data_IF_169680962517
#
_entry.id   IF_169680962517
#
_cell.length_a   1.000
_cell.length_b   1.000
_cell.length_c   1.000
_cell.angle_alpha   90.00
_cell.angle_beta   90.00
_cell.angle_gamma   90.00
#
_symmetry.space_group_name_H-M   'P 1'
#
loop_
_entity.id
_entity.type
_entity.pdbx_description
1 polymer ?
#
# COMPACT_ATOMS: atom_id res chain seq x y z
N UNK A 1 -3.14 74.78 -38.88
CA UNK A 1 -4.41 74.05 -37.88
C UNK A 1 -3.98 72.36 -37.90
N UNK A 2 -3.59 71.41 -36.57
CA UNK A 2 -5.09 71.08 -35.94
C UNK A 2 -5.81 69.91 -36.26
N UNK A 3 -5.66 68.64 -36.16
CA UNK A 3 -6.76 67.49 -35.14
C UNK A 3 -5.93 66.72 -35.32
N UNK A 4 -5.84 65.94 -34.03
CA UNK A 4 -6.62 65.52 -32.75
C UNK A 4 -6.89 64.42 -33.16
N UNK A 5 -6.18 63.01 -32.74
CA UNK A 5 -6.91 62.23 -31.93
C UNK A 5 -8.31 61.45 -31.25
N UNK A 6 -8.33 60.27 -31.40
CA UNK A 6 -9.23 59.30 -30.38
C UNK A 6 -10.54 58.75 -31.38
N UNK A 7 -10.65 57.83 -31.12
CA UNK A 7 -11.89 56.77 -31.26
C UNK A 7 -11.82 55.05 -31.42
N UNK A 8 -12.36 54.02 -31.28
CA UNK A 8 -12.36 53.01 -30.72
C UNK A 8 -13.61 52.50 -31.17
N UNK A 9 -13.40 50.98 -32.06
CA UNK A 9 -14.58 50.26 -32.39
C UNK A 9 -13.66 48.97 -33.02
N UNK A 10 -14.60 47.47 -31.73
CA UNK A 10 -14.04 46.46 -32.23
C UNK A 10 -15.33 45.74 -32.66
N UNK A 11 -15.21 45.29 -33.87
CA UNK A 11 -16.85 44.30 -33.83
C UNK A 11 -15.73 43.14 -34.94
N UNK A 12 -16.21 41.96 -34.28
CA UNK A 12 -15.60 40.72 -35.56
C UNK A 12 -17.02 39.49 -34.80
N UNK A 13 -17.76 39.44 -36.26
CA UNK A 13 -19.08 38.40 -35.78
C UNK A 13 -18.23 37.29 -36.47
N UNK A 14 -18.06 36.05 -36.24
CA UNK A 14 -18.30 34.40 -36.37
C UNK A 14 -18.75 34.15 -37.47
N UNK A 15 -18.87 33.13 -38.32
CA UNK A 15 -18.54 31.61 -37.94
C UNK A 15 -18.49 31.11 -40.19
N UNK A 16 -17.98 30.09 -40.39
CA UNK A 16 -18.09 28.51 -40.01
C UNK A 16 -16.72 28.09 -40.14
N UNK A 17 -15.92 26.89 -39.47
CA UNK A 17 -15.63 25.39 -39.75
C UNK A 17 -15.36 24.48 -38.63
N UNK A 18 -16.86 23.93 -38.91
CA UNK A 18 -17.18 22.54 -38.14
C UNK A 18 -16.39 21.11 -38.30
N UNK A 19 -15.26 20.81 -38.10
CA UNK A 19 -15.43 19.02 -37.71
C UNK A 19 -13.78 18.99 -36.86
N UNK A 20 -14.45 19.28 -35.16
CA UNK A 20 -13.05 18.38 -34.37
C UNK A 20 -13.96 17.22 -33.94
N UNK A 21 -12.78 16.52 -33.88
CA UNK A 21 -12.82 14.98 -33.34
C UNK A 21 -12.60 15.27 -32.02
N UNK A 22 -13.53 14.73 -31.09
CA UNK A 22 -13.67 14.56 -29.41
C UNK A 22 -12.81 13.40 -29.02
N UNK A 23 -11.99 13.30 -27.99
CA UNK A 23 -12.00 11.88 -27.15
C UNK A 23 -12.00 12.33 -26.18
N UNK A 24 -12.76 11.67 -25.38
CA UNK A 24 -13.19 11.44 -23.56
C UNK A 24 -12.14 10.39 -22.91
N UNK A 25 -11.54 10.90 -22.14
CA UNK A 25 -10.91 10.36 -20.96
C UNK A 25 -11.19 10.36 -19.88
N UNK A 26 -11.96 8.22 -19.20
CA UNK A 26 -12.57 8.81 -17.97
C UNK A 26 -11.42 8.08 -16.38
N UNK A 27 -10.94 8.84 -15.50
CA UNK A 27 -10.39 7.50 -14.40
C UNK A 27 -11.90 7.37 -13.51
N UNK A 28 -11.17 5.92 -13.10
CA UNK A 28 -12.38 5.98 -12.05
C UNK A 28 -12.85 6.17 -10.64
N UNK A 29 -12.41 7.76 -10.35
CA UNK A 29 -12.78 8.30 -9.36
C UNK A 29 -14.29 9.06 -9.76
N UNK A 30 -14.48 8.84 -11.02
CA UNK A 30 -16.54 9.61 -11.37
C UNK A 30 -15.78 10.84 -11.81
N UNK A 31 -14.78 11.73 -11.92
CA UNK A 31 -14.80 12.97 -12.17
C UNK A 31 -14.19 13.01 -13.94
N UNK A 32 -15.87 13.73 -14.55
CA UNK A 32 -15.57 13.94 -15.69
C UNK A 32 -14.63 15.64 -15.59
N UNK A 33 -13.85 15.95 -16.77
CA UNK A 33 -13.14 17.32 -17.24
C UNK A 33 -13.99 17.44 -18.63
N UNK A 34 -14.25 18.37 -18.64
CA UNK A 34 -15.08 19.21 -20.06
C UNK A 34 -13.32 19.68 -20.87
N UNK A 35 -13.23 19.80 -22.05
CA UNK A 35 -12.89 20.06 -23.04
C UNK A 35 -11.58 21.04 -22.79
N UNK A 36 -10.57 20.43 -23.85
CA UNK A 36 -9.26 20.65 -24.13
C UNK A 36 -8.90 21.17 -25.20
N UNK A 37 -8.91 22.35 -25.76
CA UNK A 37 -8.34 23.22 -27.17
C UNK A 37 -7.16 22.60 -27.15
N UNK A 38 -6.75 21.47 -28.09
CA UNK A 38 -5.15 21.57 -28.26
C UNK A 38 -4.50 22.65 -29.48
N UNK A 39 -5.24 23.48 -29.45
CA UNK A 39 -4.01 24.38 -30.52
C UNK A 39 -2.97 24.19 -30.46
N UNK A 40 -2.25 24.55 -31.46
CA UNK A 40 -0.40 24.80 -31.91
C UNK A 40 0.55 23.70 -31.05
N UNK A 41 0.77 22.66 -31.15
CA UNK A 41 1.09 21.94 -30.57
C UNK A 41 2.33 20.82 -31.63
N UNK A 42 1.10 20.23 -32.67
CA UNK A 42 1.15 18.91 -33.30
C UNK A 42 2.00 19.42 -34.52
N UNK A 43 2.95 20.45 -34.91
CA UNK A 43 3.42 20.20 -35.92
C UNK A 43 4.69 19.50 -36.40
N UNK A 44 5.05 19.14 -35.31
CA UNK A 44 6.60 18.33 -35.60
C UNK A 44 6.99 17.36 -35.19
N UNK A 45 5.84 17.12 -34.08
CA UNK A 45 6.38 15.20 -33.77
C UNK A 45 5.32 14.72 -34.69
N UNK A 46 6.03 13.44 -35.28
CA UNK A 46 5.59 12.51 -36.23
C UNK A 46 5.20 11.42 -35.34
N UNK A 47 5.21 11.23 -34.23
CA UNK A 47 5.01 10.19 -33.89
C UNK A 47 3.70 9.93 -32.76
N UNK A 48 3.07 11.80 -32.67
CA UNK A 48 1.77 12.24 -32.29
C UNK A 48 0.21 11.89 -33.19
N UNK A 49 1.11 12.17 -34.85
CA UNK A 49 0.12 11.68 -35.68
C UNK A 49 -0.52 10.44 -35.77
N UNK A 50 0.56 9.46 -35.50
CA UNK A 50 0.26 7.67 -35.44
C UNK A 50 -0.61 7.53 -34.64
N UNK A 51 -0.42 7.86 -33.23
CA UNK A 51 -1.22 7.92 -32.23
C UNK A 51 -2.56 8.46 -32.12
N UNK A 52 -2.95 10.13 -33.24
CA UNK A 52 -4.11 10.54 -33.91
C UNK A 52 -4.83 9.77 -34.99
N UNK A 53 -4.01 8.77 -35.87
CA UNK A 53 -4.84 8.34 -37.22
C UNK A 53 -5.23 6.81 -36.68
N UNK A 54 -4.73 6.11 -35.94
CA UNK A 54 -4.42 4.55 -35.74
C UNK A 54 -5.44 4.21 -33.96
N UNK A 55 -7.06 4.20 -34.28
CA UNK A 55 -7.63 4.39 -32.69
C UNK A 55 -7.14 2.90 -32.36
N UNK A 56 -6.46 1.93 -32.59
CA UNK A 56 -5.87 0.61 -32.00
C UNK A 56 -5.08 0.52 -31.56
N UNK A 57 -3.68 1.45 -32.27
CA UNK A 57 -2.56 1.62 -31.42
C UNK A 57 -2.35 1.58 -29.78
N UNK A 58 -2.46 0.82 -29.84
CA UNK A 58 -1.62 0.37 -28.16
C UNK A 58 -0.40 0.53 -27.97
N UNK A 59 0.26 1.59 -27.77
CA UNK A 59 2.09 1.21 -27.74
C UNK A 59 2.65 0.75 -27.13
N UNK A 60 3.57 0.17 -27.77
CA UNK A 60 4.66 -1.05 -26.95
C UNK A 60 5.12 -0.25 -25.10
N UNK A 61 5.51 -0.59 -24.44
CA UNK A 61 5.61 0.11 -22.95
C UNK A 61 7.41 0.18 -23.57
N UNK A 62 8.12 -0.19 -24.88
CA UNK A 62 9.49 -0.02 -25.09
C UNK A 62 9.20 1.35 -26.08
N UNK A 63 8.03 1.75 -26.14
CA UNK A 63 7.97 3.08 -26.82
C UNK A 63 7.10 3.89 -26.50
N UNK A 64 7.08 4.09 -24.62
CA UNK A 64 7.21 5.39 -23.98
C UNK A 64 7.45 6.91 -24.21
N UNK A 65 6.43 7.93 -24.89
CA UNK A 65 7.37 8.80 -24.97
C UNK A 65 8.01 9.92 -23.80
N UNK A 66 9.34 9.65 -23.87
CA UNK A 66 10.11 10.72 -23.31
C UNK A 66 10.14 11.98 -23.08
N UNK A 67 9.33 12.06 -22.29
CA UNK A 67 8.94 13.72 -22.05
C UNK A 67 9.74 14.79 -21.84
N UNK A 68 9.95 15.72 -22.75
CA UNK A 68 10.90 16.67 -21.88
C UNK A 68 10.81 17.24 -20.73
N UNK A 69 11.79 17.75 -20.58
CA UNK A 69 12.09 18.13 -19.21
C UNK A 69 10.84 20.02 -18.75
N UNK A 70 10.74 20.40 -19.74
CA UNK A 70 9.34 21.52 -20.05
C UNK A 70 8.07 20.93 -19.48
N UNK A 71 8.06 19.80 -20.22
CA UNK A 71 6.27 19.17 -20.25
C UNK A 71 6.35 18.08 -18.61
N UNK A 72 7.78 17.53 -18.12
CA UNK A 72 7.63 17.18 -17.10
C UNK A 72 7.41 18.41 -16.03
N UNK A 73 7.72 19.28 -16.18
CA UNK A 73 7.10 20.64 -15.03
C UNK A 73 5.78 21.23 -15.34
N UNK A 74 5.48 21.03 -16.13
CA UNK A 74 4.01 21.26 -16.71
C UNK A 74 3.16 20.43 -15.88
N UNK A 75 3.28 19.12 -16.19
CA UNK A 75 2.53 17.82 -15.33
C UNK A 75 2.75 18.46 -13.96
N UNK A 76 3.76 18.19 -13.49
CA UNK A 76 3.80 18.27 -11.67
C UNK A 76 3.50 19.33 -11.23
N UNK A 77 2.94 20.86 -12.01
CA UNK A 77 2.19 21.87 -11.61
C UNK A 77 0.96 21.79 -11.58
N UNK A 78 0.77 20.94 -12.69
CA UNK A 78 -0.73 20.23 -13.15
C UNK A 78 -1.51 19.14 -11.52
N UNK A 79 -0.26 18.56 -11.67
CA UNK A 79 -0.85 17.51 -10.08
C UNK A 79 -0.82 17.73 -9.18
N UNK A 80 0.02 18.92 -8.97
CA UNK A 80 0.69 19.79 -7.46
C UNK A 80 1.22 18.67 -6.83
N UNK A 81 2.39 18.08 -7.64
CA UNK A 81 3.73 17.30 -6.91
C UNK A 81 4.98 18.24 -7.38
N UNK A 82 5.86 17.36 -6.62
CA UNK A 82 7.37 18.03 -6.98
C UNK A 82 7.60 17.24 -8.35
N UNK A 83 8.19 17.77 -9.76
CA UNK A 83 9.05 17.10 -11.29
C UNK A 83 9.71 15.86 -10.42
N UNK A 84 10.39 16.10 -9.48
CA UNK A 84 11.51 14.37 -8.86
C UNK A 84 10.02 13.58 -8.71
N UNK A 85 8.95 13.63 -8.65
CA UNK A 85 8.09 12.78 -8.27
C UNK A 85 7.60 12.37 -9.86
N UNK A 86 7.20 13.36 -10.52
CA UNK A 86 6.79 12.27 -12.14
C UNK A 86 8.33 12.33 -12.41
N UNK A 87 9.06 11.99 -12.30
CA UNK A 87 10.63 11.82 -13.56
C UNK A 87 10.48 10.24 -12.65
N UNK A 88 10.38 10.12 -11.43
CA UNK A 88 10.78 9.26 -11.04
C UNK A 88 9.29 8.21 -11.09
N UNK A 89 7.71 8.82 -11.32
CA UNK A 89 6.56 7.61 -11.68
C UNK A 89 7.37 7.50 -13.38
N UNK A 90 7.92 8.34 -13.93
CA UNK A 90 7.68 7.48 -15.53
C UNK A 90 8.85 6.87 -15.45
N UNK A 91 10.09 7.25 -14.67
CA UNK A 91 11.12 6.00 -14.85
C UNK A 91 10.45 4.70 -14.49
N UNK A 92 9.84 4.42 -13.31
CA UNK A 92 9.47 2.92 -13.12
C UNK A 92 7.56 2.90 -13.10
N UNK A 93 6.98 3.12 -13.58
CA UNK A 93 5.40 3.31 -13.13
C UNK A 93 5.24 2.11 -12.31
N UNK A 94 5.70 1.17 -12.73
CA UNK A 94 5.04 -0.57 -11.70
C UNK A 94 5.88 -0.51 -10.29
N UNK A 95 6.84 0.46 -10.15
CA UNK A 95 7.95 0.12 -9.01
C UNK A 95 7.32 1.43 -8.20
N UNK A 96 6.85 2.59 -8.57
CA UNK A 96 6.51 3.42 -8.42
C UNK A 96 5.47 3.45 -6.67
N UNK A 97 4.44 2.61 -6.66
CA UNK A 97 3.60 2.23 -5.88
C UNK A 97 4.14 1.18 -4.86
N UNK A 98 5.72 0.55 -4.71
CA UNK A 98 6.17 -0.67 -4.42
C UNK A 98 6.31 0.34 -2.70
N UNK A 99 5.90 -0.60 -1.81
CA UNK A 99 6.09 0.07 0.19
C UNK A 99 7.51 -0.62 -0.18
N UNK A 100 8.41 0.67 0.64
CA UNK A 100 10.14 0.32 0.83
C UNK A 100 9.85 -0.18 2.00
N UNK A 101 10.28 -2.04 1.74
CA UNK A 101 10.78 -2.82 3.07
C UNK A 101 11.65 -2.46 4.23
N UNK A 102 12.25 -1.39 3.68
CA UNK A 102 13.39 -1.39 5.04
C UNK A 102 13.32 -1.09 6.21
N UNK A 103 14.01 -1.19 7.00
CA UNK A 103 14.10 -0.99 8.44
C UNK A 103 15.26 -1.60 8.96
N UNK A 104 14.81 -1.13 10.51
CA UNK A 104 16.12 -1.58 11.31
C UNK A 104 16.48 -3.47 11.63
N UNK A 105 17.28 -3.67 11.51
CA UNK A 105 17.02 -5.52 12.04
C UNK A 105 16.65 -5.61 13.32
N UNK A 106 16.14 -6.45 13.68
CA UNK A 106 15.72 -7.07 14.44
C UNK A 106 17.15 -7.30 15.50
N UNK A 107 16.50 -7.26 16.99
CA UNK A 107 17.71 -7.13 17.74
C UNK A 107 17.90 -8.18 18.21
N UNK A 108 17.36 -9.50 17.87
CA UNK A 108 17.15 -10.84 18.23
C UNK A 108 17.82 -11.57 16.88
N UNK A 109 18.44 -12.64 16.65
CA UNK A 109 18.29 -14.12 15.94
C UNK A 109 16.86 -14.40 15.85
N UNK A 110 16.39 -15.51 14.83
CA UNK A 110 15.72 -16.29 14.55
C UNK A 110 15.50 -17.44 15.90
N UNK A 111 16.91 -17.71 15.72
CA UNK A 111 17.62 -18.64 16.79
C UNK A 111 16.77 -18.30 18.40
N UNK A 112 17.40 -17.56 18.36
CA UNK A 112 16.79 -16.93 20.09
C UNK A 112 15.49 -16.61 20.04
N UNK A 113 14.64 -16.57 18.65
CA UNK A 113 13.26 -16.48 18.86
C UNK A 113 12.65 -18.11 18.93
N UNK A 114 13.24 -18.84 18.42
CA UNK A 114 12.88 -20.63 18.55
C UNK A 114 12.85 -20.84 19.80
N UNK A 115 14.25 -20.81 20.35
CA UNK A 115 14.28 -20.59 21.69
C UNK A 115 13.25 -20.11 22.90
N UNK A 116 13.25 -19.06 22.53
CA UNK A 116 12.45 -18.53 23.46
C UNK A 116 11.06 -19.42 23.51
N UNK A 117 10.47 -19.71 22.26
CA UNK A 117 9.15 -20.08 22.43
C UNK A 117 9.15 -21.62 22.73
N UNK A 118 9.94 -22.19 22.57
CA UNK A 118 10.61 -23.80 23.63
C UNK A 118 10.58 -23.30 24.61
N UNK A 119 11.23 -22.39 25.39
CA UNK A 119 12.03 -21.94 26.87
C UNK A 119 10.16 -21.98 27.86
N UNK A 120 8.93 -20.92 26.57
CA UNK A 120 7.61 -20.70 26.81
C UNK A 120 7.04 -22.47 27.26
N UNK A 121 6.83 -22.90 26.32
CA UNK A 121 6.15 -24.19 26.01
C UNK A 121 6.34 -25.18 26.85
N UNK A 122 7.62 -25.10 27.34
CA UNK A 122 8.80 -26.24 28.40
C UNK A 122 7.87 -26.14 30.12
N UNK A 123 8.17 -24.00 29.75
CA UNK A 123 7.73 -23.92 31.07
C UNK A 123 6.71 -23.09 31.71
N UNK A 124 5.26 -23.26 30.69
CA UNK A 124 4.00 -22.31 30.60
C UNK A 124 3.62 -21.81 32.01
N UNK A 125 4.15 -21.58 32.81
CA UNK A 125 3.82 -20.59 34.42
C UNK A 125 5.00 -20.03 34.60
N UNK A 126 6.12 -19.56 34.46
CA UNK A 126 7.13 -18.94 34.83
C UNK A 126 6.83 -17.78 33.88
N UNK A 127 7.50 -16.81 34.80
CA UNK A 127 7.95 -15.10 34.54
C UNK A 127 8.82 -15.12 32.93
N UNK A 128 8.70 -13.75 32.22
CA UNK A 128 9.34 -13.55 31.57
C UNK A 128 10.83 -13.44 31.63
N UNK A 129 11.18 -12.93 32.67
CA UNK A 129 12.70 -13.10 33.19
C UNK A 129 13.07 -14.20 33.60
N UNK A 130 12.28 -15.41 34.41
CA UNK A 130 12.76 -16.96 34.55
C UNK A 130 12.84 -17.85 33.06
N UNK A 131 12.20 -17.24 31.77
CA UNK A 131 12.36 -17.75 30.20
C UNK A 131 13.55 -16.85 29.74
N UNK A 132 13.78 -15.88 29.82
CA UNK A 132 14.44 -15.19 29.76
C UNK A 132 15.70 -15.83 30.36
N UNK A 133 16.19 -16.32 31.40
CA UNK A 133 17.31 -16.58 32.07
C UNK A 133 17.51 -18.35 31.51
N UNK A 134 16.38 -19.17 31.61
CA UNK A 134 16.18 -20.68 31.16
C UNK A 134 16.22 -20.65 29.22
N UNK A 135 16.38 -19.20 28.77
CA UNK A 135 16.45 -19.46 26.75
C UNK A 135 18.16 -18.91 26.44
N UNK A 136 18.64 -18.30 27.86
CA UNK A 136 19.93 -17.68 27.66
C UNK A 136 20.13 -16.38 26.92
N UNK A 137 19.32 -15.70 26.30
CA UNK A 137 19.22 -14.84 25.51
C UNK A 137 19.33 -13.28 26.09
N UNK A 138 20.79 -12.36 25.45
CA UNK A 138 21.14 -11.04 26.06
C UNK A 138 19.97 -10.28 25.78
N UNK A 139 19.11 -10.36 25.57
CA UNK A 139 18.18 -9.52 25.20
C UNK A 139 17.34 -8.85 25.98
N UNK A 140 16.44 -7.82 25.75
CA UNK A 140 15.58 -7.23 27.02
C UNK A 140 14.34 -8.12 27.51
N UNK A 141 13.84 -8.02 29.03
CA UNK A 141 12.60 -8.99 29.00
C UNK A 141 11.30 -8.21 27.78
N UNK A 142 11.58 -6.62 27.61
CA UNK A 142 10.55 -6.16 26.63
C UNK A 142 10.60 -7.04 25.20
N UNK A 143 11.87 -7.12 24.55
CA UNK A 143 11.84 -7.82 23.53
C UNK A 143 11.39 -9.32 23.63
N UNK A 144 11.92 -9.91 24.60
CA UNK A 144 11.61 -11.43 25.10
C UNK A 144 10.02 -11.26 24.98
N UNK A 145 9.39 -10.56 25.70
CA UNK A 145 7.80 -10.52 25.99
C UNK A 145 7.03 -10.02 24.25
N UNK A 146 7.85 -9.04 23.80
CA UNK A 146 7.47 -8.99 22.41
C UNK A 146 7.10 -10.70 21.66
N UNK A 147 8.20 -11.63 21.47
CA UNK A 147 8.32 -12.74 20.77
C UNK A 147 7.14 -13.55 21.37
N UNK A 148 7.05 -13.58 22.59
CA UNK A 148 6.23 -14.41 23.14
C UNK A 148 4.48 -13.82 22.53
N UNK A 149 4.53 -12.64 22.86
CA UNK A 149 3.02 -12.06 21.95
C UNK A 149 2.94 -12.15 20.31
N UNK A 150 3.80 -12.28 19.73
CA UNK A 150 3.81 -12.23 18.33
C UNK A 150 3.83 -13.41 17.82
N UNK A 151 4.31 -14.53 18.67
CA UNK A 151 4.03 -16.08 18.31
C UNK A 151 2.52 -16.26 19.09
N UNK A 152 1.55 -15.63 19.08
CA UNK A 152 0.40 -15.63 19.76
C UNK A 152 -0.03 -16.23 21.41
N UNK A 153 0.82 -16.36 22.05
CA UNK A 153 0.96 -16.56 23.67
C UNK A 153 0.84 -15.76 24.63
N UNK A 154 -0.28 -15.90 24.95
CA UNK A 154 -0.53 -14.71 25.94
C UNK A 154 -1.11 -15.15 27.25
N UNK A 155 -0.85 -13.92 28.59
CA UNK A 155 -0.92 -14.90 29.49
C UNK A 155 -2.26 -15.08 30.18
N UNK A 156 -2.93 -16.00 30.98
CA UNK A 156 -4.12 -16.45 31.09
C UNK A 156 -4.68 -16.67 32.68
N UNK A 157 -5.05 -15.80 33.30
CA UNK A 157 -5.51 -16.19 34.61
C UNK A 157 -5.67 -17.73 34.78
N UNK A 158 -5.16 -18.58 35.71
CA UNK A 158 -5.72 -19.90 36.38
C UNK A 158 -6.82 -19.62 36.69
N UNK A 159 -7.92 -20.96 36.30
CA UNK A 159 -9.13 -20.94 36.69
C UNK A 159 -8.88 -21.40 38.15
N UNK A 160 -9.66 -21.14 38.50
CA UNK A 160 -9.65 -21.15 39.88
C UNK A 160 -10.83 -22.33 40.79
N UNK A 161 -10.88 -23.92 40.08
CA UNK A 161 -11.32 -24.86 40.43
C UNK A 161 -10.50 -25.75 42.16
N UNK A 162 -11.19 -26.40 42.65
CA UNK A 162 -10.83 -27.02 43.38
C UNK A 162 -9.64 -28.68 42.70
N UNK A 163 -8.58 -28.67 43.56
CA UNK A 163 -7.75 -29.94 42.83
C UNK A 163 -8.57 -30.95 43.07
N UNK A 164 -8.43 -31.72 41.93
CA UNK A 164 -8.86 -33.26 42.38
C UNK A 164 -8.24 -34.18 42.67
N UNK A 165 -8.80 -34.27 44.09
CA UNK A 165 -7.81 -35.58 44.65
C UNK A 165 -7.67 -36.91 43.85
N UNK A 166 -6.78 -38.00 44.06
CA UNK A 166 -7.26 -39.52 43.64
C UNK A 166 -8.86 -39.68 43.51
N UNK A 167 -8.75 -40.09 45.00
CA UNK A 167 -9.87 -40.10 44.91
C UNK A 167 -11.48 -39.89 43.91
N UNK A 168 -11.00 -38.39 44.23
CA UNK A 168 -12.43 -37.72 42.98
C UNK A 168 -12.10 -38.32 41.59
N UNK A 169 -11.24 -38.51 41.02
CA UNK A 169 -10.59 -38.96 39.93
C UNK A 169 -11.00 -40.17 39.51
N UNK A 170 -10.79 -41.34 40.06
CA UNK A 170 -11.27 -42.69 40.79
C UNK A 170 -13.18 -42.67 40.08
N UNK A 171 -13.56 -42.05 41.14
CA UNK A 171 -15.32 -41.63 40.79
C UNK A 171 -15.74 -41.24 39.97
N UNK A 172 -14.97 -39.98 39.33
CA UNK A 172 -15.58 -39.47 37.95
C UNK A 172 -15.60 -40.35 37.08
N UNK A 173 -13.86 -41.54 36.92
CA UNK A 173 -13.81 -42.08 35.73
C UNK A 173 -14.86 -43.03 35.34
N UNK A 174 -14.85 -43.93 36.28
CA UNK A 174 -16.49 -44.84 36.86
C UNK A 174 -17.70 -44.26 36.35
N UNK A 175 -17.94 -43.31 37.12
CA UNK A 175 -19.31 -42.57 36.44
C UNK A 175 -19.17 -42.51 34.84
N UNK A 176 -18.06 -41.81 34.46
CA UNK A 176 -17.85 -41.62 32.57
C UNK A 176 -17.97 -43.16 32.20
N UNK A 177 -17.42 -44.21 32.41
CA UNK A 177 -17.58 -45.57 31.94
C UNK A 177 -19.08 -45.75 32.12
N UNK A 178 -19.39 -45.99 32.80
CA UNK A 178 -20.99 -46.30 33.55
C UNK A 178 -21.80 -45.63 32.09
N UNK A 179 -21.60 -44.07 32.13
CA UNK A 179 -22.16 -43.58 30.90
C UNK A 179 -21.63 -43.04 29.23
N UNK A 180 -20.66 -43.84 29.26
CA UNK A 180 -19.92 -43.80 28.08
C UNK A 180 -20.68 -44.83 26.76
N UNK A 181 -21.44 -44.66 26.29
CA UNK A 181 -22.73 -45.13 25.43
C UNK A 181 -24.42 -44.85 25.99
N UNK A 182 -24.54 -44.04 26.83
CA UNK A 182 -26.04 -43.99 27.47
C UNK A 182 -25.77 -41.97 26.89
N UNK A 183 -25.89 -41.37 25.50
CA UNK A 183 -26.48 -40.41 25.03
C UNK A 183 -27.24 -41.04 24.09
N UNK A 184 -28.57 -41.08 24.56
CA UNK A 184 -29.52 -40.90 23.55
C UNK A 184 -30.08 -39.55 24.01
#
# INVERSE_FOLDING_TARGET
MKNRFLGAGISRQNVESDSFSHINITFPNGVHMEQIQLGNIVSENVRLSRILHDPDYIPSMSEAPKFSEIEQGKIAEKIRRSRSSVDNFLKDPDGHNRVYAGGRPKAISERDERVIVRAVKKSRCSSVSKIKASAGVGASTSIVRGVILNCGLHLKKRLGHPLLSPSHKAVRLELTRKHQGSVL
#
